data_IF_105090641315
#
_entry.id   IF_105090641315
#
_cell.length_a   1.000
_cell.length_b   1.000
_cell.length_c   1.000
_cell.angle_alpha   90.00
_cell.angle_beta   90.00
_cell.angle_gamma   90.00
#
_symmetry.space_group_name_H-M   'P 1'
#
loop_
_entity.id
_entity.type
_entity.pdbx_description
1 polymer ?
#
# COMPACT_ATOMS: atom_id res chain seq x y z
N UNK A 1 -15.30 -15.85 5.69
CA UNK A 1 -14.06 -15.72 6.49
C UNK A 1 -13.17 -14.39 6.10
N UNK A 2 -13.37 -13.21 6.71
CA UNK A 2 -12.42 -12.44 6.21
C UNK A 2 -10.74 -12.54 6.85
N UNK A 3 -10.14 -12.91 6.59
CA UNK A 3 -8.89 -13.08 6.66
C UNK A 3 -7.75 -11.57 6.76
N UNK A 4 -8.86 -10.49 6.74
CA UNK A 4 -8.06 -9.36 7.12
C UNK A 4 -7.77 -8.86 8.23
N UNK A 5 -8.03 -9.83 9.35
CA UNK A 5 -7.29 -9.28 10.51
C UNK A 5 -6.13 -9.75 11.10
N UNK A 6 -5.42 -8.54 11.14
CA UNK A 6 -4.31 -7.72 11.94
C UNK A 6 -2.65 -7.84 11.18
N UNK A 7 -3.17 -7.26 10.01
CA UNK A 7 -1.95 -6.93 9.96
C UNK A 7 -1.37 -5.34 10.59
N UNK A 8 -0.28 -5.46 11.20
CA UNK A 8 0.56 -4.59 12.20
C UNK A 8 -0.14 -3.20 11.88
N UNK A 9 -0.34 -2.55 13.05
CA UNK A 9 -1.01 -0.83 12.72
C UNK A 9 0.06 0.11 11.87
N UNK A 10 0.93 -0.12 11.16
CA UNK A 10 2.02 0.51 10.21
C UNK A 10 2.05 0.09 8.73
N UNK A 11 1.03 -1.33 8.55
CA UNK A 11 1.17 -1.61 7.36
C UNK A 11 0.15 -1.62 6.28
N UNK A 12 -0.14 -1.46 5.38
CA UNK A 12 -1.53 -1.79 3.83
C UNK A 12 -1.72 -3.01 3.83
N UNK A 13 -2.82 -3.74 3.39
CA UNK A 13 -2.91 -4.89 2.62
C UNK A 13 -3.21 -4.21 1.34
N UNK A 14 -2.83 -5.53 0.83
CA UNK A 14 -2.89 -5.16 -1.22
C UNK A 14 -4.74 -4.46 -1.71
N UNK A 15 -5.40 -4.66 -0.75
CA UNK A 15 -6.77 -3.85 -0.64
C UNK A 15 -6.39 -2.64 -1.11
N UNK A 16 -5.93 -1.80 0.33
CA UNK A 16 -5.79 -0.49 0.76
C UNK A 16 -4.63 0.25 -0.39
N UNK A 17 -3.74 -0.83 -0.50
CA UNK A 17 -2.75 -0.17 -1.81
C UNK A 17 -3.15 -0.01 -3.01
N UNK A 18 -4.00 -1.31 -3.49
CA UNK A 18 -4.63 -1.05 -4.99
C UNK A 18 -5.57 -0.12 -5.16
N UNK A 19 -6.39 0.16 -4.07
CA UNK A 19 -7.30 0.85 -3.93
C UNK A 19 -6.96 2.54 -4.04
N UNK A 20 -6.00 2.79 -2.91
CA UNK A 20 -5.13 4.01 -2.75
C UNK A 20 -3.80 4.46 -3.81
N UNK A 21 -3.54 3.44 -4.71
CA UNK A 21 -2.97 3.65 -6.05
C UNK A 21 -3.83 3.75 -6.94
N UNK A 22 -4.98 3.71 -7.16
CA UNK A 22 -5.75 3.83 -8.30
C UNK A 22 -5.91 2.44 -9.02
N UNK A 23 -5.37 1.10 -9.18
CA UNK A 23 -4.78 -0.04 -9.78
C UNK A 23 -5.62 -0.92 -9.43
N UNK A 24 -5.43 -2.47 -10.25
CA UNK A 24 -6.45 -3.02 -9.79
C UNK A 24 -5.22 -4.45 -9.00
N UNK A 25 -5.64 -5.02 -8.51
CA UNK A 25 -5.10 -5.78 -7.70
C UNK A 25 -3.93 -6.65 -8.24
N UNK A 26 -4.31 -6.91 -9.71
CA UNK A 26 -3.46 -7.63 -10.70
C UNK A 26 -2.35 -6.59 -11.31
N UNK A 27 -2.16 -5.46 -11.43
CA UNK A 27 -1.28 -4.55 -11.02
C UNK A 27 -0.55 -4.56 -10.50
N UNK A 28 -0.78 -4.24 -9.32
CA UNK A 28 -0.09 -4.29 -7.94
C UNK A 28 0.67 -5.62 -7.60
N UNK A 29 0.22 -7.12 -8.08
CA UNK A 29 0.80 -8.06 -8.13
C UNK A 29 2.42 -8.35 -9.08
N UNK A 30 1.74 -7.40 -10.25
CA UNK A 30 2.69 -7.38 -11.29
C UNK A 30 3.85 -6.86 -10.87
N UNK A 31 3.57 -5.33 -10.24
CA UNK A 31 4.52 -4.49 -9.70
C UNK A 31 5.21 -5.41 -8.45
N UNK A 32 4.98 -6.24 -7.84
CA UNK A 32 5.59 -6.82 -7.13
C UNK A 32 6.35 -8.04 -7.57
N UNK A 33 5.94 -9.05 -8.57
CA UNK A 33 6.64 -9.74 -9.05
C UNK A 33 7.85 -9.80 -10.14
N UNK A 34 7.82 -7.88 -10.73
CA UNK A 34 8.90 -7.20 -11.69
C UNK A 34 9.54 -6.35 -10.22
N UNK A 35 9.57 -7.20 -9.15
CA UNK A 35 10.42 -6.14 -7.78
C UNK A 35 10.50 -4.53 -7.98
N UNK A 36 9.39 -3.92 -8.55
CA UNK A 36 9.12 -2.34 -8.61
C UNK A 36 8.35 -1.91 -7.40
N UNK A 37 7.84 -2.58 -6.63
CA UNK A 37 7.40 -2.49 -5.27
C UNK A 37 7.49 -3.00 -3.97
N UNK A 38 8.33 -2.52 -3.14
CA UNK A 38 8.62 -3.69 -2.38
C UNK A 38 7.50 -3.76 -1.23
N UNK A 39 7.38 -5.18 -0.27
CA UNK A 39 6.56 -5.91 0.87
C UNK A 39 6.94 -6.19 1.87
N UNK A 40 6.50 -6.31 2.54
CA UNK A 40 6.53 -7.50 4.19
C UNK A 40 6.00 -8.94 3.91
N UNK A 41 6.48 -9.83 4.20
CA UNK A 41 5.61 -11.16 3.86
C UNK A 41 5.83 -11.93 5.53
N UNK A 42 4.38 -11.36 5.88
CA UNK A 42 4.30 -12.08 7.52
C UNK A 42 3.79 -13.71 7.42
N UNK A 43 3.88 -14.36 6.23
CA UNK A 43 3.24 -15.39 6.27
C UNK A 43 3.14 -15.65 4.81
N UNK A 44 3.01 -17.10 4.58
CA UNK A 44 2.48 -17.46 2.68
C UNK A 44 1.67 -16.96 2.45
N UNK A 45 0.53 -16.76 3.00
CA UNK A 45 -0.82 -15.70 2.38
C UNK A 45 -1.14 -14.48 2.90
N UNK A 46 0.08 -14.00 4.01
CA UNK A 46 -0.26 -12.89 4.25
C UNK A 46 0.81 -11.46 4.15
N UNK A 47 0.63 -11.00 3.10
CA UNK A 47 1.49 -9.65 2.86
C UNK A 47 0.99 -8.19 3.22
N UNK A 48 1.98 -7.20 3.44
CA UNK A 48 2.14 -5.88 4.00
C UNK A 48 2.79 -5.22 3.67
N UNK A 49 2.38 -3.77 3.16
CA UNK A 49 2.77 -2.44 2.54
C UNK A 49 3.54 -1.27 2.91
N UNK A 50 4.69 -1.17 3.63
CA UNK A 50 4.38 -0.29 5.02
C UNK A 50 4.99 1.11 4.12
N UNK A 51 4.46 2.09 4.78
CA UNK A 51 4.21 3.37 3.90
C UNK A 51 5.64 3.95 3.50
N UNK A 52 6.66 3.57 3.73
CA UNK A 52 7.95 3.71 2.94
C UNK A 52 8.26 3.35 1.83
N UNK A 53 7.45 1.80 1.87
CA UNK A 53 7.42 0.98 0.31
C UNK A 53 6.40 1.69 -0.86
N UNK A 54 5.03 1.99 -0.51
CA UNK A 54 4.85 2.72 -1.25
C UNK A 54 5.41 4.41 -1.60
N UNK A 55 5.80 5.00 -0.27
CA UNK A 55 6.78 6.25 -0.79
C UNK A 55 8.11 6.08 -2.13
N UNK A 56 8.37 5.06 -1.67
CA UNK A 56 9.73 4.62 -2.88
C UNK A 56 9.17 4.23 -4.01
N UNK A 57 8.11 3.29 -4.53
CA UNK A 57 7.64 3.05 -5.21
C UNK A 57 7.12 4.40 -6.42
N UNK A 58 6.53 5.31 -5.59
CA UNK A 58 6.63 6.56 -6.07
C UNK A 58 7.39 7.41 -6.77
N UNK A 59 8.39 7.47 -6.29
CA UNK A 59 9.64 7.88 -6.80
C UNK A 59 10.30 6.98 -7.80
N UNK A 60 10.68 5.92 -8.04
CA UNK A 60 11.13 5.36 -8.55
C UNK A 60 10.74 4.84 -9.80
N UNK A 61 9.36 5.00 -9.71
CA UNK A 61 8.36 4.69 -11.23
C UNK A 61 7.80 5.92 -11.76
N UNK A 62 8.07 5.69 -13.16
CA UNK A 62 7.03 6.94 -13.57
C UNK A 62 5.72 7.22 -13.74
N UNK A 63 5.48 7.28 -12.41
CA UNK A 63 3.61 7.20 -12.06
C UNK A 63 3.19 8.01 -13.01
N UNK A 64 1.84 8.35 -13.06
CA UNK A 64 0.97 9.35 -13.99
C UNK A 64 0.88 10.38 -12.51
N UNK A 65 0.50 11.65 -12.72
CA UNK A 65 0.24 12.50 -11.78
C UNK A 65 -1.29 12.05 -10.97
N UNK A 66 -2.22 11.33 -11.47
CA UNK A 66 -3.30 11.03 -10.83
C UNK A 66 -2.84 10.24 -9.74
N UNK A 67 -1.61 9.23 -10.19
CA UNK A 67 -1.73 7.83 -9.37
C UNK A 67 -0.40 8.63 -7.77
N UNK A 68 0.01 9.34 -8.30
CA UNK A 68 0.56 9.98 -7.26
C UNK A 68 -0.33 11.08 -6.45
N UNK A 69 -1.18 11.90 -6.62
CA UNK A 69 -1.88 12.38 -5.85
C UNK A 69 -2.92 11.19 -5.33
N UNK A 70 -3.91 10.40 -5.43
CA UNK A 70 -4.55 9.42 -5.07
C UNK A 70 -3.53 8.43 -3.65
N UNK A 71 -2.51 8.37 -4.11
CA UNK A 71 -1.09 7.89 -3.37
C UNK A 71 -1.26 8.53 -2.14
N UNK A 72 -0.50 9.95 -2.13
CA UNK A 72 -0.49 11.10 -1.35
C UNK A 72 -1.91 11.32 -0.14
N UNK A 73 -3.13 10.63 -0.90
CA UNK A 73 -4.19 10.77 0.01
C UNK A 73 -4.25 9.29 1.16
N UNK A 74 -3.69 8.30 0.11
CA UNK A 74 -3.53 7.05 0.77
C UNK A 74 -2.88 7.21 2.52
N UNK A 75 -1.91 7.87 1.78
CA UNK A 75 -0.44 7.98 2.77
C UNK A 75 -0.56 9.16 3.89
N UNK A 76 -2.00 10.19 3.66
CA UNK A 76 -2.55 11.58 4.53
C UNK A 76 -3.46 10.90 5.48
N UNK A 77 -4.80 10.03 5.04
CA UNK A 77 -5.39 9.75 5.69
C UNK A 77 -5.08 8.23 6.74
N UNK A 78 -3.97 7.89 6.67
CA UNK A 78 -3.32 6.79 7.78
C UNK A 78 -2.83 8.11 8.85
N UNK A 79 -2.33 9.33 8.53
CA UNK A 79 -1.70 10.14 9.47
C UNK A 79 -2.91 10.38 10.65
N UNK A 80 -4.10 10.69 9.75
CA UNK A 80 -5.17 11.35 10.67
C UNK A 80 -5.96 10.26 11.93
N UNK A 81 -6.06 8.67 10.89
CA UNK A 81 -6.34 7.69 12.19
C UNK A 81 -5.08 7.34 13.16
N UNK A 82 -3.75 7.98 13.18
CA UNK A 82 -3.14 7.85 14.10
C UNK A 82 -3.38 8.92 14.99
N UNK A 83 -4.24 10.19 14.86
CA UNK A 83 -4.31 11.25 15.79
C UNK A 83 -5.73 11.48 16.58
N UNK A 84 -6.20 10.44 15.88
CA UNK A 84 -7.84 10.38 16.88
C UNK A 84 -8.27 9.65 17.36
N UNK A 85 -6.97 9.03 18.26
CA UNK A 85 -6.99 8.31 19.32
C UNK A 85 -6.14 8.59 20.73
N UNK A 86 -6.95 9.94 20.98
CA UNK A 86 -6.61 10.32 22.29
C UNK A 86 -8.35 10.84 22.92
#
# INVERSE_FOLDING_TARGET
MRLDVDIKSGFFTSREVADGLGISLRTLKNYRDEGRIQYHKFSPRRIGYAKQHIWAFLQTTHCSFYMKERAKKLLQESIVKYNSSD
#
